data_IF_504520055934
#
_entry.id   IF_504520055934
#
_cell.length_a   1.000
_cell.length_b   1.000
_cell.length_c   1.000
_cell.angle_alpha   90.00
_cell.angle_beta   90.00
_cell.angle_gamma   90.00
#
_symmetry.space_group_name_H-M   'P 1'
#
loop_
_entity.id
_entity.type
_entity.pdbx_description
1 polymer ?
#
# COMPACT_ATOMS: atom_id res chain seq x y z
N UNK A 1 -12.69 -28.38 30.68
CA UNK A 1 -12.11 -28.29 29.85
C UNK A 1 -11.20 -26.35 28.90
N UNK A 2 -10.69 -25.84 29.97
CA UNK A 2 -10.60 -24.69 28.71
C UNK A 2 -9.02 -24.76 28.24
N UNK A 3 -8.91 -24.77 27.27
CA UNK A 3 -7.83 -25.10 26.47
C UNK A 3 -7.41 -23.78 25.76
N UNK A 4 -7.35 -22.45 26.52
CA UNK A 4 -6.41 -21.27 25.57
C UNK A 4 -6.59 -20.47 26.85
N UNK A 5 -5.23 -20.55 27.11
CA UNK A 5 -4.45 -19.37 28.04
C UNK A 5 -2.70 -20.01 27.63
N UNK A 6 -2.41 -19.76 26.44
CA UNK A 6 -1.31 -19.91 26.02
C UNK A 6 -0.65 -18.49 26.29
N UNK A 7 -0.08 -17.84 27.30
CA UNK A 7 1.03 -17.25 27.65
C UNK A 7 1.84 -16.96 26.54
N UNK A 8 1.88 -16.15 25.58
CA UNK A 8 2.55 -15.58 24.52
C UNK A 8 3.82 -15.73 25.16
N UNK A 9 5.24 -16.78 24.56
CA UNK A 9 6.20 -16.60 24.95
C UNK A 9 7.13 -15.59 24.48
N UNK A 10 8.01 -15.41 25.35
CA UNK A 10 8.36 -13.70 25.51
C UNK A 10 9.43 -13.28 24.00
N UNK A 11 9.99 -14.84 23.12
CA UNK A 11 10.32 -14.83 21.90
C UNK A 11 9.31 -14.46 20.53
N UNK A 12 7.64 -14.71 20.93
CA UNK A 12 7.05 -14.53 20.09
C UNK A 12 6.34 -13.09 19.94
N UNK A 13 7.25 -11.91 20.34
CA UNK A 13 7.16 -10.88 20.29
C UNK A 13 7.75 -9.82 18.93
N UNK A 14 6.90 -9.38 17.96
CA UNK A 14 6.89 -8.60 16.98
C UNK A 14 6.94 -7.02 17.25
N UNK A 15 7.34 -6.18 17.28
CA UNK A 15 6.81 -5.26 17.58
C UNK A 15 6.61 -4.29 16.06
N UNK A 16 6.90 -4.88 15.20
CA UNK A 16 6.37 -4.67 13.81
C UNK A 16 4.94 -4.95 13.73
N UNK A 17 4.63 -6.13 14.16
CA UNK A 17 3.17 -6.70 14.71
C UNK A 17 2.30 -5.91 15.37
N UNK A 18 2.82 -5.69 16.25
CA UNK A 18 2.09 -4.73 17.71
C UNK A 18 1.83 -3.40 16.76
N UNK A 19 2.44 -2.99 16.32
CA UNK A 19 2.63 -1.35 15.75
C UNK A 19 1.54 -1.83 15.07
N UNK A 20 1.23 -2.34 13.51
CA UNK A 20 0.05 -2.84 12.43
C UNK A 20 -1.01 -2.73 13.04
N UNK A 21 -1.43 -4.03 14.05
CA UNK A 21 -2.38 -4.42 15.04
C UNK A 21 -2.96 -3.19 15.74
N UNK A 22 -2.31 -2.24 16.30
CA UNK A 22 -2.56 -1.34 16.90
C UNK A 22 -3.31 0.06 15.75
N UNK A 23 -3.23 0.16 14.66
CA UNK A 23 -3.73 1.55 13.74
C UNK A 23 -3.16 2.37 14.14
N UNK A 24 -2.36 2.62 14.97
CA UNK A 24 -2.22 3.97 15.33
C UNK A 24 -0.55 4.49 14.76
N UNK A 25 -1.10 5.21 13.87
CA UNK A 25 -0.09 5.58 12.76
C UNK A 25 1.28 6.25 13.27
N UNK A 26 1.61 6.60 14.20
CA UNK A 26 2.20 7.45 15.18
C UNK A 26 3.62 6.12 15.42
N UNK A 27 2.70 5.07 16.37
CA UNK A 27 3.16 3.21 16.58
C UNK A 27 3.87 2.87 15.30
N UNK A 28 2.97 2.85 14.30
CA UNK A 28 3.65 2.68 12.97
C UNK A 28 4.50 3.34 12.18
N UNK A 29 4.65 4.24 12.40
CA UNK A 29 5.96 5.04 11.84
C UNK A 29 7.26 4.93 12.56
N UNK A 30 6.79 4.95 13.98
CA UNK A 30 8.24 4.33 14.59
C UNK A 30 8.39 2.77 14.72
N UNK A 31 8.02 2.21 14.26
CA UNK A 31 8.11 0.75 14.16
C UNK A 31 8.57 0.48 12.57
N UNK A 32 9.06 1.75 11.80
CA UNK A 32 9.37 1.37 10.65
C UNK A 32 11.25 1.09 10.74
N UNK A 33 11.82 1.89 11.59
CA UNK A 33 13.14 0.96 12.25
C UNK A 33 13.45 -0.27 12.68
N UNK A 34 12.20 -0.95 13.13
CA UNK A 34 12.84 -2.58 13.19
C UNK A 34 12.81 -3.52 12.05
N UNK A 35 13.39 -4.39 12.03
CA UNK A 35 13.19 -5.67 11.77
C UNK A 35 11.78 -6.25 11.71
N UNK A 36 10.63 -6.75 10.66
CA UNK A 36 10.00 -7.47 11.21
C UNK A 36 10.37 -9.15 11.63
N UNK A 37 10.01 -10.07 12.38
CA UNK A 37 10.19 -11.13 12.67
C UNK A 37 9.26 -11.83 12.24
N UNK A 38 7.67 -11.42 12.09
CA UNK A 38 6.75 -12.38 11.51
C UNK A 38 6.62 -12.23 9.86
N UNK A 39 6.05 -13.43 9.60
CA UNK A 39 5.87 -13.16 7.27
C UNK A 39 4.90 -11.69 7.72
N UNK A 40 4.69 -11.04 6.67
CA UNK A 40 3.63 -10.20 6.31
C UNK A 40 3.56 -9.03 6.95
N UNK A 41 4.00 -9.13 8.59
CA UNK A 41 4.39 -8.05 9.59
C UNK A 41 4.61 -6.48 8.71
N UNK A 42 5.78 -6.89 8.04
CA UNK A 42 6.06 -5.61 6.88
C UNK A 42 5.38 -5.27 5.83
N UNK A 43 4.50 -6.17 5.21
CA UNK A 43 3.94 -5.97 4.78
C UNK A 43 2.25 -4.69 4.83
N UNK A 44 1.88 -5.85 6.33
CA UNK A 44 1.14 -4.79 6.81
C UNK A 44 1.35 -3.66 7.35
N UNK A 45 2.45 -3.38 8.09
CA UNK A 45 2.34 -2.22 8.44
C UNK A 45 2.56 -0.93 7.32
N UNK A 46 3.48 -1.34 5.85
CA UNK A 46 3.45 -0.34 5.00
C UNK A 46 1.80 -0.21 4.51
N UNK A 47 1.22 -0.79 3.98
CA UNK A 47 -0.13 -1.56 3.83
C UNK A 47 -0.69 -0.27 4.45
N UNK A 48 -0.81 -0.48 5.96
CA UNK A 48 -1.67 0.50 6.79
C UNK A 48 -1.41 1.75 7.00
N UNK A 49 0.28 1.52 6.70
CA UNK A 49 0.46 3.51 6.72
C UNK A 49 -0.04 3.95 5.33
N UNK A 50 -0.08 3.17 4.19
CA UNK A 50 -0.35 3.80 3.39
C UNK A 50 -1.86 4.44 3.37
N UNK A 51 -2.63 3.33 3.67
CA UNK A 51 -4.32 3.70 3.99
C UNK A 51 -4.36 5.12 5.02
N UNK A 52 -4.05 4.98 5.99
CA UNK A 52 -3.93 6.06 7.11
C UNK A 52 -3.36 7.23 6.52
N UNK A 53 -2.58 7.59 5.46
CA UNK A 53 -2.25 8.84 5.18
C UNK A 53 -2.37 8.81 3.82
N UNK A 54 -3.09 8.47 2.74
CA UNK A 54 -4.39 8.28 1.57
C UNK A 54 -5.41 9.38 2.00
N UNK A 55 -6.34 9.01 3.21
CA UNK A 55 -7.11 9.25 3.88
C UNK A 55 -7.49 10.66 4.15
N UNK A 56 -5.83 11.45 4.78
CA UNK A 56 -5.28 12.29 5.23
C UNK A 56 -4.78 13.24 4.20
N UNK A 57 -4.41 12.90 3.07
CA UNK A 57 -3.57 13.41 2.13
C UNK A 57 -3.73 14.77 1.69
N UNK A 58 -5.24 14.90 1.36
CA UNK A 58 -5.93 16.43 1.14
C UNK A 58 -5.93 17.45 2.14
N UNK A 59 -5.67 17.28 3.51
CA UNK A 59 -5.78 17.68 4.42
C UNK A 59 -4.43 18.71 4.84
N UNK A 60 -3.30 17.48 4.02
CA UNK A 60 -1.83 18.03 4.31
C UNK A 60 -1.23 17.28 3.45
N UNK A 61 0.07 18.28 3.26
CA UNK A 61 0.84 18.19 2.19
C UNK A 61 2.20 16.81 2.83
N UNK A 62 2.28 16.62 4.24
CA UNK A 62 2.72 15.93 4.91
C UNK A 62 2.76 14.73 4.73
N UNK A 63 1.14 14.70 5.04
CA UNK A 63 0.40 13.20 4.70
C UNK A 63 0.31 12.86 3.34
N UNK A 64 -0.19 13.54 2.20
CA UNK A 64 0.37 13.28 0.91
C UNK A 64 1.69 12.94 0.66
N UNK A 65 3.18 13.42 1.08
CA UNK A 65 4.19 12.95 1.06
C UNK A 65 4.39 11.64 1.62
N UNK A 66 4.55 11.49 2.85
CA UNK A 66 4.37 10.07 3.51
C UNK A 66 4.19 9.07 2.84
N UNK A 67 2.53 9.34 2.45
CA UNK A 67 1.82 8.22 1.54
C UNK A 67 2.74 8.09 0.37
N UNK A 68 3.03 8.73 -0.37
CA UNK A 68 3.75 8.80 -1.22
C UNK A 68 5.03 7.47 -1.23
N UNK A 69 5.88 8.26 -0.02
CA UNK A 69 7.03 7.72 -0.23
C UNK A 69 7.02 5.61 0.43
N UNK A 70 5.82 5.96 1.47
CA UNK A 70 5.26 4.38 1.88
C UNK A 70 4.88 3.91 1.25
N UNK A 71 3.83 4.21 0.29
CA UNK A 71 3.87 3.45 -1.17
C UNK A 71 4.44 2.82 -2.07
N UNK A 72 5.13 3.42 -2.57
CA UNK A 72 6.84 3.37 -3.13
C UNK A 72 7.58 2.38 -2.57
N UNK A 73 7.64 2.64 -1.82
CA UNK A 73 8.50 1.10 -0.45
C UNK A 73 7.75 0.03 -0.42
N UNK A 74 6.41 -0.04 -0.50
CA UNK A 74 5.92 -0.69 -0.23
C UNK A 74 5.91 -1.96 -1.69
N UNK A 75 5.46 -0.93 -2.90
CA UNK A 75 5.78 -1.87 -4.09
C UNK A 75 7.15 -2.43 -4.62
N UNK A 76 7.78 -1.56 -3.99
CA UNK A 76 9.09 -2.55 -4.04
C UNK A 76 9.55 -3.97 -3.79
N UNK A 77 8.33 -3.64 -2.06
CA UNK A 77 9.16 -4.90 -1.88
C UNK A 77 7.63 -5.68 -1.95
N UNK A 78 6.63 -5.56 -2.46
CA UNK A 78 5.09 -6.11 -2.54
C UNK A 78 5.72 -8.20 -3.11
N UNK A 79 6.52 -7.80 -4.13
CA UNK A 79 6.56 -9.14 -4.80
C UNK A 79 7.35 -10.03 -4.19
N UNK A 80 7.87 -9.89 -3.07
CA UNK A 80 8.72 -10.73 -2.08
C UNK A 80 7.46 -11.65 -1.28
N UNK A 81 6.49 -10.82 -1.28
CA UNK A 81 4.97 -11.61 -0.07
C UNK A 81 4.22 -11.88 -0.99
N UNK A 82 3.75 -11.53 -2.30
CA UNK A 82 2.90 -12.22 -3.34
C UNK A 82 2.87 -13.74 -2.95
N UNK A 83 4.18 -14.22 -3.45
CA UNK A 83 3.66 -16.26 -2.92
C UNK A 83 3.02 -16.38 -1.57
N UNK A 84 3.26 -16.07 -0.83
CA UNK A 84 2.73 -16.12 0.52
C UNK A 84 1.33 -15.37 0.79
N UNK A 85 1.00 -14.08 0.06
CA UNK A 85 -0.51 -14.20 0.24
C UNK A 85 -1.13 -14.53 -0.82
N UNK A 86 -0.94 -15.06 -1.94
CA UNK A 86 -1.60 -16.66 -2.63
C UNK A 86 -2.05 -17.65 -2.01
N UNK A 87 -1.14 -18.25 -1.31
CA UNK A 87 -1.36 -19.47 -0.43
C UNK A 87 -1.97 -18.95 0.19
N UNK A 88 -2.19 -17.92 1.34
CA UNK A 88 -3.31 -17.79 2.17
C UNK A 88 -4.63 -17.40 2.03
N UNK A 89 -4.58 -16.59 0.74
CA UNK A 89 -5.59 -16.26 0.35
C UNK A 89 -6.61 -17.04 -1.11
N UNK A 90 -5.61 -17.83 -1.45
CA UNK A 90 -6.06 -18.44 -2.61
C UNK A 90 -5.73 -17.67 -3.67
N UNK A 91 -5.61 -16.52 -3.98
CA UNK A 91 -5.32 -15.71 -5.36
C UNK A 91 -5.01 -14.52 -4.49
N UNK A 92 -4.38 -13.31 -5.05
CA UNK A 92 -3.76 -12.19 -4.65
C UNK A 92 -4.90 -11.55 -3.97
N UNK A 93 -5.02 -10.96 -2.89
CA UNK A 93 -5.78 -10.30 -2.44
C UNK A 93 -6.07 -8.44 -3.15
N UNK A 94 -7.08 -8.11 -2.87
CA UNK A 94 -6.66 -6.63 -3.21
C UNK A 94 -6.00 -6.03 -2.40
N UNK A 95 -5.06 -5.47 -2.98
CA UNK A 95 -4.00 -4.61 -2.80
C UNK A 95 -4.47 -3.00 -2.88
N UNK A 96 -4.69 -2.37 -2.12
CA UNK A 96 -4.60 -0.57 -2.11
C UNK A 96 -4.14 0.06 -2.39
N UNK A 97 -2.23 -0.32 -2.19
CA UNK A 97 -1.32 0.04 -2.71
C UNK A 97 -0.93 0.87 -4.04
N UNK A 98 -1.37 0.24 -5.10
CA UNK A 98 -0.88 0.25 -6.76
C UNK A 98 -2.23 1.54 -6.33
N UNK A 99 -3.94 1.42 -6.15
CA UNK A 99 -4.43 2.52 -6.37
C UNK A 99 -4.40 4.06 -5.69
N UNK A 100 -3.69 3.95 -4.59
CA UNK A 100 -3.55 4.74 -3.82
C UNK A 100 -1.88 6.06 -4.28
N UNK A 101 -0.86 4.99 -4.62
CA UNK A 101 -0.23 5.74 -5.72
C UNK A 101 -0.39 6.52 -6.82
N UNK A 102 -0.99 5.24 -7.72
CA UNK A 102 -1.11 5.70 -9.06
C UNK A 102 -2.19 7.51 -9.06
N UNK A 103 -3.41 7.58 -8.12
CA UNK A 103 -4.35 8.59 -7.44
C UNK A 103 -3.39 10.15 -6.95
N UNK A 104 -2.18 9.99 -6.10
CA UNK A 104 -1.49 10.67 -5.76
C UNK A 104 -0.56 11.33 -6.90
N UNK A 105 -0.41 10.38 -7.43
CA UNK A 105 0.87 10.57 -8.85
C UNK A 105 0.15 11.27 -9.90
N UNK A 106 -1.12 10.96 -10.29
CA UNK A 106 -1.69 11.93 -11.06
C UNK A 106 -2.48 13.06 -10.50
N UNK A 107 -2.68 13.03 -9.00
CA UNK A 107 -2.80 14.84 -8.38
C UNK A 107 -1.63 15.56 -8.36
N UNK A 108 -0.55 15.07 -8.56
CA UNK A 108 0.75 15.87 -8.76
C UNK A 108 1.14 15.89 -9.46
N UNK A 109 -0.09 15.69 -11.20
CA UNK A 109 0.31 15.49 -12.63
C UNK A 109 1.67 14.72 -13.09
N UNK A 110 1.75 13.77 -12.33
CA UNK A 110 2.93 13.18 -12.90
C UNK A 110 2.19 11.46 -13.26
N UNK A 111 1.30 12.05 -14.55
CA UNK A 111 0.72 10.80 -15.60
C UNK A 111 1.35 9.70 -15.78
N UNK A 112 2.61 9.08 -15.97
CA UNK A 112 3.62 8.44 -16.52
C UNK A 112 3.88 8.07 -15.39
N UNK A 113 4.23 8.34 -14.38
CA UNK A 113 4.19 7.34 -13.33
C UNK A 113 3.27 6.67 -12.23
N UNK A 114 2.14 7.28 -12.56
CA UNK A 114 0.62 6.70 -12.22
C UNK A 114 -0.04 5.87 -13.67
N UNK A 115 0.51 5.61 -14.40
CA UNK A 115 -0.25 4.72 -15.42
C UNK A 115 1.08 3.47 -14.78
N UNK A 116 2.26 3.95 -15.13
CA UNK A 116 3.43 2.37 -14.68
C UNK A 116 3.12 1.96 -13.54
N UNK A 117 2.36 2.50 -12.76
CA UNK A 117 1.73 2.00 -11.22
C UNK A 117 0.69 0.93 -11.56
N UNK A 118 -0.42 1.58 -12.00
CA UNK A 118 -1.46 0.42 -12.89
C UNK A 118 -1.19 -0.50 -13.72
N UNK A 119 0.03 -0.88 -14.56
CA UNK A 119 0.61 -1.67 -15.49
C UNK A 119 1.11 -2.61 -14.85
N UNK A 120 1.91 -2.09 -13.73
CA UNK A 120 2.35 -3.06 -12.62
C UNK A 120 1.65 -3.77 -12.07
N UNK A 121 0.07 -3.33 -11.30
CA UNK A 121 -0.49 -3.98 -10.82
C UNK A 121 -1.17 -4.85 -11.73
N UNK A 122 -1.47 -4.75 -12.92
CA UNK A 122 -1.85 -5.50 -13.69
C UNK A 122 -0.67 -6.90 -14.64
N UNK A 123 0.03 -6.49 -14.31
CA UNK A 123 0.81 -7.48 -14.66
C UNK A 123 1.16 -8.58 -13.82
N UNK A 124 1.61 -7.94 -12.18
CA UNK A 124 1.56 -8.75 -11.19
C UNK A 124 0.00 -9.71 -10.61
N UNK A 125 -1.22 -9.21 -11.49
CA UNK A 125 -2.74 -9.44 -10.73
C UNK A 125 -2.99 -9.07 -10.13
N UNK A 126 -3.13 -7.65 -9.56
CA UNK A 126 -3.66 -7.65 -8.30
C UNK A 126 -5.04 -6.97 -8.49
N UNK A 127 -6.25 -7.48 -8.09
CA UNK A 127 -7.40 -7.20 -8.11
C UNK A 127 -7.97 -5.54 -8.02
N UNK A 128 -8.74 -4.97 -8.93
CA UNK A 128 -8.64 -3.34 -8.63
C UNK A 128 -9.25 -3.21 -7.17
N UNK A 129 -9.01 -1.85 -6.79
CA UNK A 129 -9.64 -1.56 -5.86
C UNK A 129 -11.26 -1.07 -6.26
N UNK A 130 -12.23 -0.78 -4.91
CA UNK A 130 -13.63 0.58 -5.21
C UNK A 130 -12.75 1.47 -6.20
N UNK A 131 -13.47 1.80 -7.20
CA UNK A 131 -13.18 2.84 -8.15
C UNK A 131 -12.65 2.57 -9.31
N UNK A 132 -13.01 1.90 -10.19
CA UNK A 132 -12.33 1.53 -11.50
C UNK A 132 -12.11 0.51 -11.91
N UNK A 133 -11.48 0.09 -13.02
CA UNK A 133 -10.27 -0.95 -13.04
C UNK A 133 -9.09 -0.38 -13.23
N UNK A 134 -8.04 -0.78 -13.50
CA UNK A 134 -6.77 -0.11 -14.11
C UNK A 134 -6.82 0.15 -15.21
N UNK A 135 -7.08 -0.61 -16.14
CA UNK A 135 -7.32 -0.32 -17.54
C UNK A 135 -8.10 0.80 -17.42
N UNK A 136 -9.04 1.67 -16.73
CA UNK A 136 -9.90 2.71 -17.11
C UNK A 136 -9.18 3.90 -16.19
N UNK A 137 -8.22 3.69 -15.81
CA UNK A 137 -7.46 4.34 -15.00
C UNK A 137 -6.26 5.37 -15.74
N UNK A 138 -5.68 4.24 -16.48
CA UNK A 138 -4.60 4.06 -17.36
C UNK A 138 -5.03 5.29 -18.46
N UNK A 139 -6.48 4.92 -18.82
CA UNK A 139 -7.51 5.39 -20.37
C UNK A 139 -7.77 7.11 -19.64
N UNK A 140 -7.66 7.39 -18.17
CA UNK A 140 -8.49 8.72 -18.05
C UNK A 140 -6.96 9.46 -17.47
N UNK A 141 -5.45 8.99 -17.35
CA UNK A 141 -4.47 9.62 -17.20
C UNK A 141 -4.16 10.06 -18.45
N UNK A 142 -3.81 8.78 -19.55
CA UNK A 142 -3.63 9.24 -20.98
C UNK A 142 -4.16 10.93 -21.39
N UNK A 143 -5.83 10.30 -21.20
CA UNK A 143 -6.27 11.49 -21.80
C UNK A 143 -6.20 12.82 -21.43
N UNK A 144 -6.14 12.86 -19.77
CA UNK A 144 -5.91 14.07 -19.09
C UNK A 144 -4.30 14.66 -19.61
N UNK A 145 -3.31 13.67 -19.48
CA UNK A 145 -2.05 14.09 -20.11
C UNK A 145 -1.95 15.03 -21.22
N UNK A 146 -3.14 14.35 -22.73
CA UNK A 146 -2.73 14.75 -23.46
C UNK A 146 -3.27 16.31 -23.58
N UNK A 147 -4.44 16.29 -22.90
CA UNK A 147 -5.14 17.56 -22.88
C UNK A 147 -4.16 18.81 -21.59
N UNK A 148 -3.19 18.54 -21.21
CA UNK A 148 -2.68 19.67 -20.65
C UNK A 148 -1.39 19.66 -21.78
N UNK A 149 -1.13 19.12 -22.41
CA UNK A 149 -0.05 19.28 -23.70
C UNK A 149 -0.79 20.33 -24.35
N UNK A 150 -1.62 20.43 -24.37
CA UNK A 150 -2.82 21.07 -25.77
C UNK A 150 -3.45 21.70 -25.39
N UNK A 151 -3.47 22.73 -23.77
CA UNK A 151 -4.14 23.64 -22.93
C UNK A 151 -2.73 24.59 -23.69
N UNK A 152 -3.38 26.13 -24.47
CA UNK A 152 -2.60 27.38 -24.40
C UNK A 152 -2.70 28.14 -23.72
#
# INVERSE_FOLDING_TARGET
>A
MSLFNKSKRPDDYDPVEEAWKSQDLKKMLKALKWKAKKPLSRHFLLLYIVQHTFTKRKESKKMAQLCDEMAQIHLSELNQYTPLLQELFGQLPNIQTHHYLATILSESHHYDDAIQVCLQALAIGIPPGKGGSYKDRIKIFETTKQKLIHQP
#
